data_IF_198625178579
#
_entry.id   IF_198625178579
#
_cell.length_a   1.000
_cell.length_b   1.000
_cell.length_c   1.000
_cell.angle_alpha   90.00
_cell.angle_beta   90.00
_cell.angle_gamma   90.00
#
_symmetry.space_group_name_H-M   'P 1'
#
loop_
_entity.id
_entity.type
_entity.pdbx_description
1 polymer ?
#
# COMPACT_ATOMS: atom_id res chain seq x y z
N UNK A 1 7.70 12.36 -14.17
CA UNK A 1 8.53 11.57 -15.45
C UNK A 1 8.36 9.84 -15.30
N UNK A 2 8.72 8.99 -16.28
CA UNK A 2 8.41 7.74 -15.80
C UNK A 2 9.63 6.95 -16.33
N UNK A 3 10.16 5.71 -15.93
CA UNK A 3 11.32 4.52 -16.36
C UNK A 3 11.17 4.89 -18.13
N UNK A 4 12.53 4.71 -18.86
CA UNK A 4 12.27 4.50 -19.90
C UNK A 4 12.20 2.71 -19.82
N UNK A 5 11.95 1.90 -21.65
CA UNK A 5 11.58 0.83 -21.36
C UNK A 5 12.94 0.06 -21.36
N UNK A 6 13.91 0.34 -21.94
CA UNK A 6 15.52 -0.05 -21.19
C UNK A 6 15.38 -0.56 -19.33
N UNK A 7 15.39 0.75 -18.94
CA UNK A 7 15.17 0.64 -17.38
C UNK A 7 14.04 -0.03 -16.77
N UNK A 8 12.63 0.22 -17.53
CA UNK A 8 11.85 -1.15 -16.95
C UNK A 8 12.24 -2.59 -17.40
N UNK A 9 13.51 -2.83 -18.68
CA UNK A 9 13.44 -4.27 -18.82
C UNK A 9 14.58 -4.49 -17.87
N UNK A 10 15.60 -3.37 -17.64
CA UNK A 10 16.38 -3.96 -16.20
C UNK A 10 15.63 -4.05 -15.10
N UNK A 11 14.83 -3.34 -14.52
CA UNK A 11 14.18 -3.71 -13.56
C UNK A 11 13.06 -4.95 -13.27
N UNK A 12 12.43 -5.46 -14.33
CA UNK A 12 11.79 -6.62 -14.77
C UNK A 12 13.02 -7.70 -14.72
N UNK A 13 13.82 -7.92 -15.08
CA UNK A 13 14.83 -8.75 -15.49
C UNK A 13 15.70 -9.29 -13.81
N UNK A 14 16.10 -7.90 -13.16
CA UNK A 14 16.39 -8.25 -11.70
C UNK A 14 15.27 -9.08 -11.01
N UNK A 15 13.44 -8.27 -11.08
CA UNK A 15 13.23 -9.24 -10.32
C UNK A 15 12.96 -10.87 -10.64
N UNK A 16 12.62 -11.09 -11.74
CA UNK A 16 13.23 -12.18 -12.65
C UNK A 16 14.12 -13.23 -11.81
N UNK A 17 15.25 -12.10 -12.09
CA UNK A 17 17.06 -13.03 -11.05
C UNK A 17 16.61 -13.36 -9.69
N UNK A 18 16.13 -12.30 -9.00
CA UNK A 18 15.88 -12.47 -7.55
C UNK A 18 14.85 -13.58 -7.20
N UNK A 19 13.47 -13.74 -7.95
CA UNK A 19 12.85 -14.72 -7.86
C UNK A 19 13.38 -16.09 -8.00
N UNK A 20 14.14 -16.22 -9.02
CA UNK A 20 15.19 -17.82 -8.99
C UNK A 20 16.42 -17.78 -8.49
N UNK A 21 16.80 -16.78 -7.83
CA UNK A 21 17.97 -16.92 -7.27
C UNK A 21 18.68 -16.64 -5.54
N UNK A 22 17.22 -16.11 -5.17
CA UNK A 22 17.13 -14.84 -3.60
C UNK A 22 18.12 -13.76 -3.87
N UNK A 23 18.37 -13.38 -3.15
CA UNK A 23 18.93 -12.20 -3.00
C UNK A 23 20.17 -12.17 -3.51
N UNK A 24 20.97 -10.93 -3.95
CA UNK A 24 21.76 -11.22 -5.76
C UNK A 24 22.96 -10.12 -4.79
N UNK A 25 23.89 -10.23 -5.48
CA UNK A 25 25.44 -9.35 -4.93
C UNK A 25 25.51 -8.09 -5.84
N UNK A 26 25.70 -7.33 -5.43
CA UNK A 26 26.23 -6.18 -6.68
C UNK A 26 26.83 -6.53 -7.63
N UNK A 27 27.66 -7.54 -7.68
CA UNK A 27 28.32 -7.87 -8.80
C UNK A 27 27.65 -9.00 -10.00
N UNK A 28 26.99 -9.34 -9.53
CA UNK A 28 25.71 -10.01 -10.28
C UNK A 28 24.89 -9.05 -10.97
N UNK A 29 23.91 -7.86 -10.07
CA UNK A 29 23.19 -7.13 -11.06
C UNK A 29 24.08 -6.68 -11.83
N UNK A 30 25.56 -5.75 -11.99
CA UNK A 30 26.51 -5.35 -12.58
C UNK A 30 26.53 -5.91 -13.60
N UNK A 31 26.39 -7.35 -13.62
CA UNK A 31 27.08 -8.71 -14.77
C UNK A 31 25.50 -8.13 -15.65
N UNK A 32 24.33 -8.38 -15.07
CA UNK A 32 23.02 -8.32 -15.75
C UNK A 32 22.11 -7.23 -16.28
N UNK A 33 22.73 -5.77 -15.63
CA UNK A 33 22.05 -4.48 -15.99
C UNK A 33 22.81 -3.92 -16.38
N UNK A 34 24.63 -3.95 -16.04
CA UNK A 34 25.19 -2.51 -16.34
C UNK A 34 24.79 -1.40 -15.20
N UNK A 35 25.32 -0.52 -16.55
CA UNK A 35 24.93 0.68 -16.41
C UNK A 35 23.58 0.98 -15.65
N UNK A 36 22.46 0.47 -16.20
CA UNK A 36 21.16 0.94 -15.77
C UNK A 36 20.87 0.29 -13.84
N UNK A 37 21.89 -0.42 -13.44
CA UNK A 37 21.52 -0.27 -12.44
C UNK A 37 21.22 1.23 -11.19
N UNK A 38 22.01 1.91 -11.72
CA UNK A 38 21.97 3.32 -11.17
C UNK A 38 20.73 4.07 -11.35
N UNK A 39 20.16 3.65 -12.16
CA UNK A 39 18.43 4.02 -12.40
C UNK A 39 17.19 3.73 -11.41
N UNK A 40 17.57 2.08 -11.40
CA UNK A 40 16.63 1.14 -10.91
C UNK A 40 17.20 0.99 -9.54
N UNK A 41 18.56 1.44 -8.90
CA UNK A 41 18.89 0.71 -7.61
C UNK A 41 18.42 0.86 -6.01
N UNK A 42 17.34 2.34 -6.29
CA UNK A 42 16.55 3.12 -5.51
C UNK A 42 14.83 1.47 -5.28
N UNK A 43 14.83 0.87 -5.89
CA UNK A 43 13.89 -0.03 -6.22
C UNK A 43 14.25 -1.18 -5.09
N UNK A 44 15.96 -1.37 -4.69
CA UNK A 44 15.93 -2.37 -3.98
C UNK A 44 16.83 -1.89 -2.38
N UNK A 45 16.77 -2.87 -1.81
CA UNK A 45 17.30 -2.56 -0.19
C UNK A 45 18.23 -3.73 0.12
N UNK A 46 19.54 -3.34 0.54
CA UNK A 46 20.01 -4.08 1.25
C UNK A 46 20.51 -5.15 2.43
N UNK A 47 20.45 -6.52 2.63
CA UNK A 47 20.30 -6.95 4.28
C UNK A 47 21.21 -7.25 5.08
N UNK A 48 20.73 -7.93 5.75
CA UNK A 48 22.67 -8.06 6.89
C UNK A 48 23.57 -8.72 6.33
N UNK A 49 23.43 -8.98 5.48
CA UNK A 49 24.57 -10.02 4.47
C UNK A 49 25.24 -8.87 3.33
N UNK A 50 24.95 -7.75 3.25
CA UNK A 50 25.27 -7.02 2.26
C UNK A 50 24.49 -7.59 0.65
N UNK A 51 23.70 -8.48 0.77
CA UNK A 51 22.67 -8.63 -0.78
C UNK A 51 21.59 -7.77 -1.26
N UNK A 52 21.53 -7.73 -2.07
CA UNK A 52 20.27 -6.72 -2.95
C UNK A 52 19.42 -7.67 -3.26
N UNK A 53 17.97 -6.92 -2.62
CA UNK A 53 16.96 -7.51 -2.49
C UNK A 53 15.52 -6.65 -2.58
N UNK A 54 14.57 -6.80 -3.68
CA UNK A 54 13.39 -5.91 -3.53
C UNK A 54 12.24 -6.32 -2.87
N UNK A 55 12.05 -5.35 -1.70
CA UNK A 55 11.05 -6.22 -0.60
C UNK A 55 9.80 -6.70 -1.15
N UNK A 56 9.04 -5.66 -2.00
CA UNK A 56 7.82 -6.00 -2.19
C UNK A 56 7.63 -7.55 -2.66
N UNK A 57 8.38 -7.66 -3.27
CA UNK A 57 8.23 -9.40 -4.35
C UNK A 57 8.97 -10.39 -3.44
N UNK A 58 9.58 -10.05 -2.15
CA UNK A 58 10.36 -10.80 -1.11
C UNK A 58 8.69 -11.17 -0.53
N UNK A 59 8.02 -10.47 -0.11
CA UNK A 59 6.59 -10.10 0.62
C UNK A 59 5.48 -11.00 -0.35
N UNK A 60 5.55 -11.06 -1.98
CA UNK A 60 4.89 -11.83 -2.78
C UNK A 60 5.40 -13.51 -2.55
N UNK A 61 6.42 -13.35 -2.69
CA UNK A 61 6.79 -14.68 -2.54
C UNK A 61 6.53 -15.57 -1.07
N UNK A 62 6.50 -15.01 -0.01
CA UNK A 62 6.21 -15.46 1.66
C UNK A 62 4.16 -15.52 1.33
N UNK A 63 3.65 -14.84 0.43
CA UNK A 63 2.91 -14.70 0.88
C UNK A 63 1.92 -16.18 -0.19
N UNK A 64 2.60 -15.96 -1.24
CA UNK A 64 2.12 -17.30 -1.90
C UNK A 64 2.99 -18.71 -1.68
N UNK A 65 3.52 -18.86 -0.78
CA UNK A 65 4.19 -19.90 -0.53
C UNK A 65 3.11 -20.03 1.02
N UNK A 66 2.97 -19.02 1.62
CA UNK A 66 2.02 -19.78 2.61
C UNK A 66 0.01 -20.15 2.06
N UNK A 67 -0.03 -19.58 0.82
CA UNK A 67 -1.41 -19.83 0.73
C UNK A 67 -1.34 -20.98 -0.23
N UNK A 68 0.15 -21.45 -0.60
CA UNK A 68 0.30 -22.78 -1.45
C UNK A 68 0.47 -23.83 -0.11
N UNK A 69 1.26 -23.80 0.86
CA UNK A 69 1.26 -24.51 1.94
C UNK A 69 -0.42 -25.32 3.02
N UNK A 70 -1.06 -24.23 2.63
CA UNK A 70 -2.49 -23.84 3.09
C UNK A 70 -3.51 -25.31 2.40
N UNK A 71 -2.90 -24.84 1.28
CA UNK A 71 -4.10 -25.68 -0.02
C UNK A 71 -3.16 -27.27 0.13
N UNK A 72 -2.11 -27.53 0.33
CA UNK A 72 -1.18 -28.86 0.54
C UNK A 72 -2.27 -29.48 2.00
N UNK A 73 -2.10 -28.86 2.85
CA UNK A 73 -2.60 -29.04 4.15
C UNK A 73 -4.37 -29.32 4.10
N UNK A 74 -4.92 -28.82 3.86
CA UNK A 74 -6.32 -29.10 2.88
C UNK A 74 -6.11 -30.39 2.54
N UNK A 75 -5.51 -30.84 1.64
CA UNK A 75 -5.35 -31.99 0.64
C UNK A 75 -4.93 -32.75 1.59
N UNK A 76 -4.15 -32.95 2.05
CA UNK A 76 -3.61 -33.76 3.67
C UNK A 76 -4.75 -34.21 4.80
N UNK A 77 -5.81 -33.13 4.36
CA UNK A 77 -6.52 -33.57 5.88
C UNK A 77 -6.02 -32.86 7.28
N UNK A 78 -4.73 -31.83 6.91
CA UNK A 78 -4.67 -31.46 8.13
C UNK A 78 -5.20 -30.21 8.58
N UNK A 79 -6.01 -30.00 7.97
CA UNK A 79 -6.81 -28.83 8.40
C UNK A 79 -7.82 -28.41 9.68
N UNK A 80 -7.95 -27.22 10.02
CA UNK A 80 -8.44 -27.12 11.30
C UNK A 80 -10.03 -27.93 11.96
N UNK A 81 -10.37 -28.47 11.15
CA UNK A 81 -11.78 -29.34 10.70
C UNK A 81 -11.48 -30.91 11.51
N UNK A 82 -10.32 -31.46 11.46
CA UNK A 82 -9.98 -32.31 11.95
C UNK A 82 -9.36 -32.93 13.10
N UNK A 83 -9.62 -31.95 14.18
CA UNK A 83 -9.15 -31.89 15.32
C UNK A 83 -10.75 -31.13 16.18
N UNK A 84 -10.89 -32.59 17.05
CA UNK A 84 -12.59 -32.46 17.47
C UNK A 84 -12.62 -31.95 18.90
N UNK A 85 -12.09 -30.78 18.62
CA UNK A 85 -11.65 -30.12 20.13
C UNK A 85 -11.80 -28.56 19.74
N UNK A 86 -12.45 -27.68 19.89
CA UNK A 86 -12.92 -26.32 19.72
C UNK A 86 -13.59 -25.96 17.93
N UNK A 87 -15.10 -26.00 18.25
CA UNK A 87 -16.01 -25.28 17.16
C UNK A 87 -15.67 -23.71 17.37
N UNK A 88 -14.76 -23.15 16.76
CA UNK A 88 -14.78 -21.88 16.15
C UNK A 88 -14.92 -21.73 15.02
N UNK A 89 -16.07 -21.27 14.57
CA UNK A 89 -16.22 -20.97 13.13
C UNK A 89 -15.33 -20.38 12.46
N UNK A 90 -14.25 -20.62 11.39
CA UNK A 90 -13.58 -20.11 10.86
C UNK A 90 -14.01 -19.90 9.32
N UNK A 91 -14.63 -18.47 9.35
CA UNK A 91 -14.87 -17.40 8.14
C UNK A 91 -14.02 -17.70 7.51
N UNK A 92 -14.31 -17.49 6.28
CA UNK A 92 -12.91 -17.65 5.39
C UNK A 92 -12.68 -15.90 5.08
N UNK A 93 -12.22 -15.84 6.21
CA UNK A 93 -11.24 -14.19 6.34
C UNK A 93 -10.55 -14.00 5.24
N UNK A 94 -11.15 -13.24 3.97
CA UNK A 94 -10.55 -12.17 3.56
C UNK A 94 -9.16 -11.94 3.52
N UNK A 95 -7.76 -12.67 3.35
CA UNK A 95 -6.75 -12.10 3.38
C UNK A 95 -6.24 -12.61 2.28
N UNK A 96 -7.08 -12.72 1.25
CA UNK A 96 -6.36 -12.19 -0.41
C UNK A 96 -6.37 -11.17 -1.05
N UNK A 97 -6.87 -10.22 -0.35
CA UNK A 97 -6.53 -8.64 -0.51
C UNK A 97 -5.29 -8.45 -1.22
N UNK A 98 -4.91 -8.13 -2.33
CA UNK A 98 -3.75 -7.83 -2.65
C UNK A 98 -3.67 -5.91 -2.43
N UNK A 99 -2.70 -6.06 -0.65
CA UNK A 99 -2.55 -4.82 -0.52
C UNK A 99 -1.10 -4.80 -1.48
N UNK A 100 -1.46 -4.09 -2.53
CA UNK A 100 -0.32 -2.80 -3.31
C UNK A 100 -0.35 -2.25 -2.48
N UNK A 101 1.10 -2.35 -2.61
CA UNK A 101 2.09 -0.73 -1.39
C UNK A 101 1.21 0.48 -1.67
N UNK A 102 0.61 1.01 -2.84
CA UNK A 102 0.02 2.32 -3.14
C UNK A 102 -1.72 2.25 -2.59
N UNK A 103 -1.53 0.86 -1.98
CA UNK A 103 -3.27 0.92 -1.24
C UNK A 103 -2.75 0.79 0.41
N UNK A 104 -1.86 0.95 0.66
CA UNK A 104 -1.76 1.27 1.90
C UNK A 104 -2.43 2.70 2.81
N UNK A 105 -3.45 1.82 3.61
CA UNK A 105 -4.72 2.85 4.81
C UNK A 105 -3.82 3.11 5.67
N UNK A 106 -3.63 4.24 5.37
CA UNK A 106 -2.18 5.16 7.10
C UNK A 106 -3.43 5.71 7.90
N UNK A 107 -3.50 5.51 8.85
CA UNK A 107 -4.22 6.32 9.76
C UNK A 107 -3.07 7.58 10.15
N UNK A 108 -4.18 8.55 9.92
CA UNK A 108 -3.89 10.22 10.14
C UNK A 108 -4.49 10.43 11.38
N UNK A 109 -4.87 10.04 12.23
CA UNK A 109 -5.80 10.15 13.28
C UNK A 109 -5.67 9.01 13.88
N UNK A 110 -6.49 8.93 15.40
CA UNK A 110 -7.07 7.72 15.58
C UNK A 110 -8.50 7.59 15.21
N UNK A 111 -9.15 7.47 14.56
CA UNK A 111 -10.54 7.65 13.90
C UNK A 111 -10.35 8.17 12.24
N UNK A 112 -9.56 8.42 11.87
CA UNK A 112 -9.52 8.76 10.23
C UNK A 112 -8.39 8.21 9.39
N UNK A 113 -8.80 6.85 8.45
CA UNK A 113 -8.10 5.91 7.68
C UNK A 113 -8.52 5.97 6.55
N UNK A 114 -7.33 6.92 5.48
CA UNK A 114 -7.12 7.22 4.63
C UNK A 114 -6.29 6.53 3.71
N UNK A 115 -6.10 6.13 2.60
CA UNK A 115 -5.23 6.00 1.61
C UNK A 115 -4.03 6.69 1.33
N UNK A 116 -2.88 6.47 1.43
CA UNK A 116 -1.63 7.28 0.69
C UNK A 116 -2.23 8.08 -0.61
N UNK A 117 -2.33 7.53 -1.41
CA UNK A 117 -2.84 8.18 -3.01
C UNK A 117 -3.75 9.61 -2.67
N UNK A 118 -5.18 9.04 -1.69
CA UNK A 118 -6.06 9.92 -1.60
C UNK A 118 -5.77 11.05 -0.87
N UNK A 119 -4.88 10.96 0.45
CA UNK A 119 -4.09 11.72 1.00
C UNK A 119 -2.95 12.74 -0.33
N UNK A 120 -2.46 12.42 -0.53
CA UNK A 120 -1.72 12.82 -1.83
C UNK A 120 -2.72 13.90 -2.68
N UNK A 121 -3.77 12.86 -2.95
CA UNK A 121 -4.72 13.85 -3.86
C UNK A 121 -5.47 15.03 -3.16
N UNK A 122 -5.83 15.06 -1.93
CA UNK A 122 -5.71 15.83 -1.07
C UNK A 122 -4.91 17.01 -0.96
N UNK A 123 -3.69 16.53 -0.68
CA UNK A 123 -2.74 17.78 -0.34
C UNK A 123 -2.58 18.31 -1.61
N UNK A 124 -2.59 17.57 -2.87
CA UNK A 124 -2.26 18.71 -4.01
C UNK A 124 -3.48 19.43 -4.66
N UNK A 125 -4.56 18.59 -3.95
CA UNK A 125 -5.51 19.49 -4.46
C UNK A 125 -6.26 20.54 -3.80
N UNK A 126 -6.24 20.48 -2.34
CA UNK A 126 -6.43 21.72 -1.60
C UNK A 126 -5.05 22.42 -0.74
N UNK A 127 -4.19 21.69 -0.77
CA UNK A 127 -2.66 21.94 0.04
C UNK A 127 -3.13 21.46 1.41
N UNK A 128 -1.81 21.26 2.34
CA UNK A 128 -1.66 20.55 3.45
C UNK A 128 -1.94 21.57 4.61
N UNK A 129 -2.61 22.26 4.83
CA UNK A 129 -3.38 23.54 5.65
C UNK A 129 -4.56 22.80 5.35
N UNK A 130 -5.20 22.75 4.40
CA UNK A 130 -6.91 22.98 4.40
C UNK A 130 -6.99 21.05 4.27
N UNK A 131 -5.67 20.61 4.34
CA UNK A 131 -6.08 19.14 4.38
C UNK A 131 -5.98 18.28 5.79
N UNK A 132 -4.96 18.92 6.99
CA UNK A 132 -4.75 18.65 7.88
C UNK A 132 -6.33 19.07 8.47
N UNK A 133 -6.94 20.64 8.20
CA UNK A 133 -7.90 20.57 8.66
C UNK A 133 -9.37 19.70 8.23
N UNK A 134 -9.25 19.20 7.34
CA UNK A 134 -10.60 18.11 6.57
C UNK A 134 -10.49 17.11 7.92
N UNK A 135 -8.80 16.43 7.95
CA UNK A 135 -9.05 15.08 8.92
C UNK A 135 -9.34 15.95 9.98
N UNK A 136 -9.08 16.79 10.23
CA UNK A 136 -9.19 16.79 12.15
C UNK A 136 -10.73 17.16 11.96
N UNK A 137 -11.87 18.07 11.15
CA UNK A 137 -12.49 18.04 11.50
C UNK A 137 -13.61 16.63 11.29
N UNK A 138 -13.57 15.71 10.26
CA UNK A 138 -14.38 14.37 10.30
C UNK A 138 -13.88 13.53 11.18
N UNK A 139 -12.45 13.37 11.77
CA UNK A 139 -11.90 12.45 12.80
C UNK A 139 -12.92 13.22 14.47
N UNK A 140 -12.70 14.77 14.78
CA UNK A 140 -13.80 15.61 15.89
C UNK A 140 -15.42 14.83 15.57
N UNK A 141 -16.24 15.07 14.39
CA UNK A 141 -17.16 14.31 13.65
C UNK A 141 -17.26 12.70 14.66
N UNK A 142 -16.53 12.03 14.21
CA UNK A 142 -16.86 10.91 14.18
C UNK A 142 -16.74 10.56 15.94
N UNK A 143 -15.54 11.36 16.50
CA UNK A 143 -15.57 11.00 17.95
C UNK A 143 -16.94 11.72 18.48
N UNK A 144 -17.41 12.95 18.11
CA UNK A 144 -18.78 13.34 19.07
C UNK A 144 -20.17 12.78 18.56
N UNK A 145 -20.15 12.19 17.56
CA UNK A 145 -21.69 11.74 16.82
C UNK A 145 -21.44 10.07 16.99
N UNK A 146 -20.48 9.38 16.90
CA UNK A 146 -20.21 7.84 16.87
C UNK A 146 -20.03 7.45 15.08
N UNK A 147 -20.33 8.18 14.48
CA UNK A 147 -20.43 7.83 12.88
C UNK A 147 -19.28 7.26 11.96
N UNK A 148 -19.84 5.97 11.52
CA UNK A 148 -18.64 5.42 10.84
C UNK A 148 -19.21 5.25 9.70
N UNK A 149 -17.90 5.61 8.71
CA UNK A 149 -17.92 5.56 7.53
C UNK A 149 -17.75 4.26 6.75
N UNK A 150 -18.06 4.28 5.83
CA UNK A 150 -17.57 3.29 4.58
C UNK A 150 -16.17 3.66 4.12
N UNK A 151 -16.17 4.64 3.89
CA UNK A 151 -14.76 5.59 3.28
C UNK A 151 -14.89 6.91 4.01
N UNK A 152 -13.79 7.28 4.98
CA UNK A 152 -13.42 8.80 5.28
C UNK A 152 -13.16 9.18 4.43
N UNK A 153 -12.36 8.98 3.02
CA UNK A 153 -12.40 10.29 1.99
C UNK A 153 -13.49 10.28 1.34
N UNK A 154 -14.59 9.48 1.44
CA UNK A 154 -15.38 9.94 0.64
C UNK A 154 -16.71 10.75 1.65
N UNK A 155 -16.15 10.64 2.87
CA UNK A 155 -17.14 11.11 3.60
C UNK A 155 -16.33 13.31 3.53
N UNK A 156 -15.00 13.06 3.49
CA UNK A 156 -14.10 14.47 3.70
C UNK A 156 -14.47 15.15 1.96
N UNK A 157 -14.89 14.55 0.64
CA UNK A 157 -15.45 15.09 -0.37
C UNK A 157 -17.22 15.35 -0.32
N UNK A 158 -17.44 14.43 0.19
CA UNK A 158 -19.12 15.23 0.33
C UNK A 158 -19.45 16.15 0.87
N UNK A 159 -18.96 16.59 2.20
CA UNK A 159 -19.40 17.31 2.87
C UNK A 159 -18.40 17.92 3.79
N UNK A 160 -17.02 17.69 3.83
CA UNK A 160 -16.54 18.12 4.76
C UNK A 160 -15.55 19.08 3.94
N UNK A 161 -15.13 18.75 3.01
CA UNK A 161 -14.83 19.94 0.98
C UNK A 161 -15.63 21.22 1.62
N UNK A 162 -16.93 20.69 1.40
CA UNK A 162 -18.02 22.14 1.25
C UNK A 162 -17.92 22.97 2.58
N UNK A 163 -17.72 21.99 3.88
CA UNK A 163 -17.87 23.39 4.87
C UNK A 163 -16.50 23.78 4.98
N UNK A 164 -15.23 23.44 4.47
CA UNK A 164 -13.93 24.16 4.10
C UNK A 164 -13.78 25.55 3.58
N UNK A 165 -14.72 25.31 1.92
CA UNK A 165 -15.26 26.26 1.23
C UNK A 165 -16.08 27.14 1.96
N UNK A 166 -16.99 26.65 2.74
CA UNK A 166 -17.56 27.68 3.74
C UNK A 166 -17.16 28.76 4.68
N UNK A 167 -15.76 28.39 5.03
CA UNK A 167 -15.06 29.04 6.13
C UNK A 167 -13.95 29.80 5.11
N UNK A 168 -14.07 29.83 4.20
CA UNK A 168 -12.95 30.60 3.05
C UNK A 168 -11.30 29.96 3.17
N UNK A 169 -11.29 28.27 3.73
CA UNK A 169 -10.08 27.80 4.33
C UNK A 169 -9.12 27.21 3.16
N UNK A 170 -10.25 27.26 1.78
CA UNK A 170 -10.02 26.71 0.30
C UNK A 170 -9.99 28.40 -0.28
N UNK A 171 -9.01 29.11 -1.12
CA UNK A 171 -9.55 29.87 -2.11
C UNK A 171 -10.06 29.92 -2.87
N UNK A 172 -11.47 30.17 -3.02
CA UNK A 172 -12.27 30.14 -4.76
C UNK A 172 -11.41 30.50 -5.48
N UNK A 173 -11.04 29.67 -6.11
CA UNK A 173 -10.80 30.01 -7.71
C UNK A 173 -12.00 30.48 -7.94
N UNK A 174 -11.89 32.00 -8.56
CA UNK A 174 -12.42 33.43 -9.08
C UNK A 174 -11.85 32.94 -10.50
N UNK A 175 -13.24 32.63 -11.03
CA UNK A 175 -13.21 32.54 -12.60
C UNK A 175 -13.05 34.24 -13.07
N UNK A 176 -12.35 34.76 -13.47
CA UNK A 176 -12.66 35.79 -13.96
C UNK A 176 -12.88 35.59 -15.28
N UNK A 177 -14.30 35.83 -15.82
CA UNK A 177 -14.36 35.87 -17.18
C UNK A 177 -13.87 36.93 -17.87
#
# INVERSE_FOLDING_TARGET
MGMTFEEKGAYIELLMLQFNRGHMTSHMIGQTVGQLWVKVEDKFVKDADGLWYNVRLEEEKIKRSNFVSSRINNKLGKNQYNNSTKKERGHMTSHMEDENKDVIKIEYKDNVNLFKKEYDTLLEKYGKTATDWMIDKLGNYKLSKGKKYKSDYGAINTWVVDEAKKKKIIKQQVLEY
#
